data_IF_224428875325
#
_entry.id   IF_224428875325
#
_cell.length_a   1.000
_cell.length_b   1.000
_cell.length_c   1.000
_cell.angle_alpha   90.00
_cell.angle_beta   90.00
_cell.angle_gamma   90.00
#
_symmetry.space_group_name_H-M   'P 1'
#
loop_
_entity.id
_entity.type
_entity.pdbx_description
1 polymer ?
#
# COMPACT_ATOMS: atom_id res chain seq x y z
N UNK A 1 -41.88 58.04 -48.97
CA UNK A 1 -40.67 57.20 -49.18
C UNK A 1 -39.46 57.46 -48.22
N UNK A 2 -39.47 56.54 -47.63
CA UNK A 2 -38.40 56.42 -46.33
C UNK A 2 -38.55 54.87 -46.00
N UNK A 3 -37.52 54.19 -46.24
CA UNK A 3 -37.36 52.59 -45.81
C UNK A 3 -36.72 52.67 -44.63
N UNK A 4 -37.39 51.83 -43.85
CA UNK A 4 -37.13 51.60 -42.34
C UNK A 4 -35.83 50.20 -42.29
N UNK A 5 -34.79 50.85 -41.58
CA UNK A 5 -33.72 49.36 -41.33
C UNK A 5 -34.78 48.59 -40.20
N UNK A 6 -34.85 47.29 -40.11
CA UNK A 6 -34.99 47.05 -39.15
C UNK A 6 -33.86 45.86 -38.62
N UNK A 7 -33.15 46.05 -38.08
CA UNK A 7 -32.08 45.46 -37.19
C UNK A 7 -32.40 44.31 -36.79
N UNK A 8 -32.00 43.18 -37.23
CA UNK A 8 -32.09 41.85 -35.94
C UNK A 8 -31.10 41.88 -35.47
N UNK A 9 -31.27 41.55 -33.78
CA UNK A 9 -30.49 41.29 -33.19
C UNK A 9 -30.10 39.89 -32.99
N UNK A 10 -29.64 39.37 -33.63
CA UNK A 10 -29.11 37.43 -33.53
C UNK A 10 -28.51 37.88 -31.50
N UNK A 11 -29.47 37.11 -30.61
CA UNK A 11 -29.23 36.59 -29.27
C UNK A 11 -28.35 35.31 -29.73
N UNK A 12 -27.23 35.58 -29.44
CA UNK A 12 -26.04 34.19 -29.23
C UNK A 12 -26.23 33.54 -27.97
N UNK A 13 -27.15 32.06 -27.85
CA UNK A 13 -27.34 30.96 -27.00
C UNK A 13 -25.81 30.77 -26.70
N UNK A 14 -24.84 31.17 -25.80
CA UNK A 14 -23.27 30.36 -25.52
C UNK A 14 -24.26 29.03 -24.74
N UNK A 15 -23.82 28.05 -25.78
CA UNK A 15 -23.66 26.40 -24.92
C UNK A 15 -22.55 26.84 -24.39
N UNK A 16 -22.34 26.66 -23.13
CA UNK A 16 -20.91 26.67 -22.33
C UNK A 16 -20.76 25.09 -22.14
N UNK A 17 -20.52 24.56 -22.31
CA UNK A 17 -20.01 22.75 -22.25
C UNK A 17 -19.45 22.37 -20.67
N UNK A 18 -20.83 21.83 -19.85
CA UNK A 18 -20.58 21.23 -18.56
C UNK A 18 -20.14 20.58 -18.76
N UNK A 19 -18.80 20.19 -19.42
CA UNK A 19 -18.16 19.09 -19.68
C UNK A 19 -16.88 18.61 -18.67
N UNK A 20 -16.95 18.86 -17.25
CA UNK A 20 -15.93 18.91 -16.32
C UNK A 20 -16.00 18.91 -15.41
N UNK A 21 -16.77 18.09 -14.51
CA UNK A 21 -16.69 17.57 -13.01
C UNK A 21 -17.40 15.74 -12.88
N UNK A 22 -16.44 15.45 -13.59
CA UNK A 22 -16.48 13.78 -13.43
C UNK A 22 -14.99 13.33 -13.09
N UNK A 23 -14.46 14.17 -12.41
CA UNK A 23 -13.58 14.04 -11.46
C UNK A 23 -13.78 12.80 -10.07
N UNK A 24 -13.59 12.01 -10.75
CA UNK A 24 -13.90 10.44 -10.30
C UNK A 24 -12.98 10.85 -8.83
N UNK A 25 -14.00 10.91 -7.38
CA UNK A 25 -13.59 10.53 -5.79
C UNK A 25 -13.25 9.17 -5.94
N UNK A 26 -12.32 9.04 -6.59
CA UNK A 26 -11.50 7.39 -5.62
C UNK A 26 -10.45 8.40 -5.57
N UNK A 27 -10.14 8.23 -3.54
CA UNK A 27 -9.05 8.43 -2.94
C UNK A 27 -8.22 6.98 -3.73
N UNK A 28 -6.73 7.48 -4.27
CA UNK A 28 -5.90 6.63 -4.28
C UNK A 28 -4.96 7.34 -3.42
N UNK A 29 -4.99 5.86 -2.46
CA UNK A 29 -3.97 6.15 -1.48
C UNK A 29 -2.83 6.93 -1.67
N UNK A 30 -2.31 7.05 -1.30
CA UNK A 30 -0.95 7.30 -1.59
C UNK A 30 0.07 6.63 -1.30
N UNK A 31 0.18 5.69 -2.68
CA UNK A 31 0.84 4.49 -2.87
C UNK A 31 2.19 4.94 -3.04
N UNK A 32 3.48 4.43 -2.61
CA UNK A 32 4.53 4.77 -3.07
C UNK A 32 4.96 4.42 -4.47
N UNK A 33 6.28 5.04 -5.06
CA UNK A 33 6.72 4.73 -6.09
C UNK A 33 6.89 3.02 -6.48
N UNK A 34 6.40 2.70 -8.04
CA UNK A 34 6.55 1.12 -7.48
C UNK A 34 6.09 0.42 -6.90
N UNK A 35 4.98 1.27 -5.57
CA UNK A 35 4.43 -0.26 -5.27
C UNK A 35 2.92 -0.37 -5.74
N UNK A 36 2.57 -1.42 -5.86
CA UNK A 36 1.22 -1.81 -6.48
C UNK A 36 0.07 -1.87 -5.73
N UNK A 37 -0.82 -1.52 -5.52
CA UNK A 37 -2.31 -0.91 -4.77
C UNK A 37 -2.76 -2.31 -4.09
N UNK A 38 -2.99 -2.53 -3.32
CA UNK A 38 -3.69 -3.46 -2.32
C UNK A 38 -5.30 -3.11 -2.03
N UNK A 39 -5.54 -4.19 -3.09
CA UNK A 39 -7.20 -4.20 -3.11
C UNK A 39 -7.78 -4.76 -1.97
N UNK A 40 -7.90 -3.90 -0.83
CA UNK A 40 -8.39 -4.37 0.56
C UNK A 40 -9.80 -5.14 0.60
N UNK A 41 -9.90 -6.42 1.17
CA UNK A 41 -10.78 -7.13 1.68
C UNK A 41 -10.97 -8.14 0.14
N UNK A 42 -10.39 -8.00 -0.44
CA UNK A 42 -10.29 -8.35 -1.73
C UNK A 42 -8.92 -9.34 -2.06
N UNK A 43 -7.26 -8.96 -1.96
CA UNK A 43 -6.15 -8.97 -2.30
C UNK A 43 -5.86 -9.84 -1.38
N UNK A 44 -5.34 -11.22 -1.46
CA UNK A 44 -4.47 -12.29 -0.45
C UNK A 44 -3.31 -12.12 -0.26
N UNK A 45 -3.11 -12.33 0.70
CA UNK A 45 -1.97 -13.07 1.45
C UNK A 45 -0.97 -13.87 0.46
N UNK A 46 0.16 -13.77 -0.18
CA UNK A 46 0.20 -15.14 -0.96
C UNK A 46 0.85 -16.24 -0.31
N UNK A 47 1.29 -16.00 1.45
CA UNK A 47 1.66 -16.98 2.09
C UNK A 47 0.38 -17.79 3.15
N UNK A 48 -0.32 -16.93 3.72
CA UNK A 48 -1.67 -17.76 4.13
C UNK A 48 -3.06 -17.46 3.73
N UNK A 49 -2.66 -16.95 2.54
CA UNK A 49 -3.89 -16.61 1.89
C UNK A 49 -5.52 -16.37 2.39
N UNK A 50 -5.09 -15.15 3.60
CA UNK A 50 -6.27 -14.82 4.21
C UNK A 50 -6.40 -13.04 3.68
N UNK A 51 -7.77 -13.02 3.19
CA UNK A 51 -7.78 -11.56 2.63
C UNK A 51 -6.79 -10.27 3.37
N UNK A 52 -6.37 -9.30 2.76
CA UNK A 52 -5.86 -8.60 3.33
C UNK A 52 -6.72 -7.41 3.50
N UNK A 53 -7.47 -7.18 5.50
CA UNK A 53 -8.30 -6.04 5.81
C UNK A 53 -8.00 -5.25 6.26
N UNK A 54 -6.97 -5.80 7.09
CA UNK A 54 -6.45 -4.79 8.62
C UNK A 54 -5.14 -3.66 7.75
N UNK A 55 -5.75 -2.87 7.34
CA UNK A 55 -4.62 -1.21 6.96
C UNK A 55 -3.03 -1.37 7.40
N UNK A 56 -3.26 -1.58 9.07
CA UNK A 56 -2.13 -1.32 9.94
C UNK A 56 -1.33 -2.39 9.76
N UNK A 57 -1.08 -3.69 9.24
CA UNK A 57 0.16 -4.63 9.12
C UNK A 57 0.01 -4.98 7.84
N UNK A 58 -0.83 -4.85 6.46
CA UNK A 58 0.06 -5.22 5.31
C UNK A 58 1.46 -5.24 4.62
N UNK A 59 1.42 -6.04 3.93
CA UNK A 59 3.36 -5.14 3.38
C UNK A 59 2.88 -5.94 2.01
N UNK A 60 4.14 -5.20 1.48
CA UNK A 60 4.16 -5.61 -0.14
C UNK A 60 5.48 -5.53 -0.11
N UNK A 61 6.00 -6.95 -0.99
CA UNK A 61 7.67 -7.05 -1.55
C UNK A 61 7.45 -7.04 -3.19
N UNK A 62 8.48 -6.32 -3.93
CA UNK A 62 8.35 -6.06 -5.30
C UNK A 62 10.11 -6.05 -5.92
N UNK A 63 9.94 -7.26 -6.57
CA UNK A 63 11.43 -6.94 -7.15
C UNK A 63 11.80 -8.49 -8.34
N UNK A 64 12.85 -9.23 -8.36
CA UNK A 64 13.46 -9.44 -9.15
C UNK A 64 13.22 -9.04 -11.29
N UNK A 65 13.89 -10.04 -12.03
CA UNK A 65 14.06 -9.56 -12.92
C UNK A 65 12.17 -9.49 -13.68
N UNK A 66 11.69 -9.99 -13.23
CA UNK A 66 10.08 -9.92 -13.95
C UNK A 66 8.57 -9.28 -13.26
N UNK A 67 9.76 -8.22 -12.44
CA UNK A 67 9.39 -7.38 -11.41
C UNK A 67 8.01 -7.80 -10.48
N UNK A 68 8.18 -8.81 -10.05
CA UNK A 68 7.17 -9.78 -9.16
C UNK A 68 6.92 -9.31 -7.90
N UNK A 69 5.34 -9.16 -7.67
CA UNK A 69 4.71 -8.50 -6.36
C UNK A 69 4.27 -10.03 -5.98
N UNK A 70 4.43 -9.49 -4.27
CA UNK A 70 4.00 -10.45 -2.81
C UNK A 70 3.31 -9.09 -2.01
N UNK A 71 1.96 -9.59 -1.45
CA UNK A 71 0.96 -9.25 -0.72
C UNK A 71 0.95 -9.86 0.40
N UNK A 72 0.96 -8.92 1.19
CA UNK A 72 0.74 -9.87 2.89
C UNK A 72 0.04 -8.81 3.51
N UNK A 73 -0.61 -9.83 4.68
CA UNK A 73 -1.73 -9.06 5.40
C UNK A 73 -0.85 -8.89 7.12
N UNK A 74 0.45 -9.43 6.98
CA UNK A 74 1.30 -9.24 8.53
C UNK A 74 2.55 -9.39 7.67
N UNK A 75 3.51 -8.56 8.56
CA UNK A 75 4.68 -8.42 8.06
C UNK A 75 5.52 -10.00 8.46
N UNK A 76 5.04 -10.51 9.73
CA UNK A 76 5.54 -11.71 9.55
C UNK A 76 4.99 -13.36 8.60
N UNK A 77 3.94 -13.13 7.96
CA UNK A 77 3.77 -13.62 6.92
C UNK A 77 5.12 -13.17 5.62
N UNK A 78 5.30 -11.94 5.68
CA UNK A 78 6.61 -11.77 4.73
C UNK A 78 7.61 -12.44 4.84
N UNK A 79 8.06 -12.62 6.53
CA UNK A 79 8.70 -13.16 6.74
C UNK A 79 9.38 -14.49 6.53
N UNK A 80 8.47 -15.65 6.80
CA UNK A 80 7.63 -16.74 6.69
C UNK A 80 8.44 -17.51 5.34
N UNK A 81 7.74 -16.13 4.42
CA UNK A 81 7.51 -16.61 2.97
C UNK A 81 8.78 -16.27 2.49
N UNK A 82 9.81 -15.10 3.04
CA UNK A 82 11.62 -15.51 2.66
C UNK A 82 11.53 -16.38 2.73
N UNK A 83 12.28 -16.70 3.88
CA UNK A 83 12.40 -18.15 4.46
C UNK A 83 11.88 -19.52 3.77
N UNK A 84 10.96 -19.63 3.35
CA UNK A 84 10.32 -20.61 2.89
C UNK A 84 10.57 -20.78 1.43
N UNK A 85 10.60 -19.66 0.71
CA UNK A 85 10.65 -19.13 -0.88
C UNK A 85 12.18 -18.83 -1.56
N UNK A 86 12.99 -18.71 -0.24
CA UNK A 86 14.23 -17.70 -1.21
C UNK A 86 14.88 -18.70 -2.12
N UNK A 87 15.07 -20.02 -2.11
CA UNK A 87 15.49 -20.95 -3.17
C UNK A 87 14.57 -20.24 -4.88
N UNK A 88 13.05 -19.95 -4.40
CA UNK A 88 12.64 -20.26 -5.76
C UNK A 88 12.36 -18.36 -5.99
N UNK A 89 12.84 -17.51 -5.24
CA UNK A 89 13.17 -16.09 -5.38
C UNK A 89 14.00 -15.76 -5.25
N UNK A 90 15.29 -15.93 -5.34
CA UNK A 90 16.64 -15.47 -4.87
C UNK A 90 16.77 -14.09 -4.84
N UNK A 91 15.91 -13.45 -5.35
CA UNK A 91 16.25 -11.67 -5.30
C UNK A 91 15.25 -10.94 -4.08
N UNK A 92 14.84 -11.80 -3.47
CA UNK A 92 14.33 -11.74 -2.21
C UNK A 92 15.16 -11.20 -1.16
N UNK A 93 16.20 -11.97 -1.13
CA UNK A 93 17.46 -11.62 -0.27
C UNK A 93 18.16 -9.97 -0.80
N UNK A 94 17.86 -9.52 -1.91
CA UNK A 94 18.67 -8.69 -2.89
C UNK A 94 18.58 -7.28 -1.86
N UNK A 95 19.01 -6.54 -1.84
CA UNK A 95 19.15 -5.37 -1.24
C UNK A 95 18.37 -4.13 -1.96
N UNK A 96 18.33 -4.74 -3.44
CA UNK A 96 17.58 -3.50 -4.18
C UNK A 96 15.81 -4.30 -4.10
N UNK A 97 15.39 -5.19 -3.75
CA UNK A 97 14.47 -5.34 -3.60
C UNK A 97 13.37 -4.73 -2.32
N UNK A 98 12.55 -4.07 -2.78
CA UNK A 98 11.25 -3.09 -2.14
C UNK A 98 10.46 -3.51 -1.61
N UNK A 99 10.65 -3.52 0.16
CA UNK A 99 9.69 -4.46 0.79
C UNK A 99 8.74 -2.66 1.67
N UNK A 100 7.91 -2.82 1.36
CA UNK A 100 7.07 -1.83 2.14
C UNK A 100 6.15 -2.57 3.33
N UNK A 101 6.02 -1.76 4.79
CA UNK A 101 4.82 -2.31 5.65
C UNK A 101 4.24 -1.02 5.69
N UNK A 102 2.88 -1.48 6.23
CA UNK A 102 1.75 -0.56 6.84
C UNK A 102 2.43 0.56 8.07
N UNK A 103 2.34 1.63 8.42
CA UNK A 103 2.25 2.06 9.80
C UNK A 103 1.58 1.82 10.40
N UNK A 104 1.68 0.89 12.10
CA UNK A 104 0.47 0.77 13.00
C UNK A 104 -0.02 1.79 12.99
N UNK A 105 0.47 3.52 12.99
CA UNK A 105 -0.27 4.26 13.23
C UNK A 105 -1.07 5.05 12.06
N UNK A 106 -1.49 4.21 11.27
CA UNK A 106 -2.47 5.30 10.32
C UNK A 106 -3.60 5.06 10.55
N UNK A 107 -4.27 5.88 10.07
CA UNK A 107 -5.73 6.86 10.63
C UNK A 107 -6.05 7.11 9.42
N UNK A 108 -7.38 7.43 9.57
CA UNK A 108 -8.30 7.73 8.58
C UNK A 108 -8.75 7.00 7.11
N UNK A 109 -8.67 5.96 7.15
CA UNK A 109 -8.10 5.20 5.98
C UNK A 109 -7.05 5.17 4.46
N UNK A 110 -6.32 6.07 5.14
CA UNK A 110 -4.93 6.57 4.39
C UNK A 110 -4.01 5.47 4.91
N UNK A 111 -3.30 4.73 4.41
CA UNK A 111 -2.43 4.28 4.67
C UNK A 111 -0.54 4.57 4.63
N UNK A 112 0.01 4.79 5.64
CA UNK A 112 1.30 5.75 5.69
C UNK A 112 2.47 4.23 5.30
N UNK A 113 2.96 4.31 4.20
CA UNK A 113 4.23 3.03 4.03
C UNK A 113 5.39 3.31 4.37
N UNK A 114 5.76 2.52 4.88
CA UNK A 114 7.24 2.67 5.46
C UNK A 114 8.01 1.42 4.93
N UNK A 115 9.74 1.52 4.23
CA UNK A 115 10.53 0.45 4.12
C UNK A 115 10.56 0.08 5.32
N UNK A 116 10.39 -1.71 5.03
CA UNK A 116 10.34 -2.86 6.15
C UNK A 116 11.56 -2.76 6.68
N UNK A 117 12.45 -2.87 5.95
CA UNK A 117 13.91 -3.00 6.64
C UNK A 117 14.50 -1.55 7.24
N UNK A 118 13.69 -0.71 7.26
CA UNK A 118 14.30 1.20 7.68
C UNK A 118 13.43 0.98 9.11
N UNK A 119 12.23 0.33 8.90
CA UNK A 119 11.30 0.62 10.64
C UNK A 119 11.45 0.18 11.49
N UNK A 120 11.05 0.70 12.48
CA UNK A 120 11.19 0.04 14.02
C UNK A 120 9.59 -0.88 14.26
N UNK A 121 9.85 -1.53 14.86
CA UNK A 121 8.65 -2.58 14.97
C UNK A 121 8.27 -2.61 16.75
N UNK A 122 7.30 -2.54 16.76
CA UNK A 122 5.64 -2.45 18.45
C UNK A 122 5.28 -3.98 18.35
N UNK A 123 5.38 -4.86 19.83
CA UNK A 123 4.59 -5.63 19.92
C UNK A 123 3.01 -5.19 19.93
N UNK A 124 2.08 -5.66 18.88
CA UNK A 124 1.15 -5.41 18.61
C UNK A 124 0.20 -6.48 18.10
N UNK A 125 -1.03 -6.93 19.00
CA UNK A 125 -1.54 -8.23 17.92
C UNK A 125 -2.07 -7.71 16.60
N UNK A 126 -1.56 -9.14 16.13
CA UNK A 126 -1.53 -8.72 14.31
C UNK A 126 -2.34 -9.59 14.02
N UNK A 127 -2.85 -9.21 12.60
CA UNK A 127 -3.93 -10.64 11.80
C UNK A 127 -3.32 -11.85 11.63
N UNK A 128 -1.99 -12.48 11.66
CA UNK A 128 -1.89 -13.89 11.78
C UNK A 128 -1.27 -14.03 13.29
N UNK A 129 -1.40 -13.50 14.03
CA UNK A 129 -0.85 -13.80 15.48
C UNK A 129 1.11 -13.77 15.65
N UNK A 130 1.45 -13.03 14.69
CA UNK A 130 3.15 -13.01 15.13
C UNK A 130 3.24 -11.83 15.70
N UNK A 131 2.32 -10.62 15.76
CA UNK A 131 2.37 -9.72 16.93
C UNK A 131 3.57 -8.63 16.66
N UNK A 132 3.66 -8.18 15.44
CA UNK A 132 4.64 -6.87 14.93
C UNK A 132 3.57 -6.20 14.32
N UNK A 133 3.61 -5.16 14.61
CA UNK A 133 3.36 -3.47 13.51
C UNK A 133 4.55 -2.52 13.66
N UNK A 134 4.34 -2.25 12.59
CA UNK A 134 5.71 -1.19 12.04
C UNK A 134 5.75 0.26 12.27
N UNK A 135 6.18 0.89 12.71
CA UNK A 135 6.09 2.38 13.04
C UNK A 135 7.11 2.91 12.43
N UNK A 136 6.97 4.79 12.07
CA UNK A 136 8.41 5.06 11.33
C UNK A 136 9.56 5.40 12.21
N UNK A 137 9.10 5.51 13.67
CA UNK A 137 10.70 6.53 14.26
C UNK A 137 11.00 5.05 15.69
N UNK A 138 11.91 5.17 16.05
CA UNK A 138 12.27 4.37 17.18
C UNK A 138 11.57 5.33 18.54
N UNK A 139 11.19 4.26 19.54
CA UNK A 139 10.39 4.67 20.91
C UNK A 139 10.80 3.54 21.76
N UNK A 140 10.18 3.51 23.10
CA UNK A 140 10.16 2.55 23.96
C UNK A 140 9.37 1.35 23.82
N UNK A 141 10.10 -0.08 23.46
CA UNK A 141 10.39 -0.85 23.67
C UNK A 141 9.97 -1.76 21.41
N UNK A 142 10.24 -0.13 20.78
CA UNK A 142 10.73 -0.96 19.95
C UNK A 142 12.07 -1.60 19.76
N UNK A 143 11.84 -2.72 18.51
CA UNK A 143 12.96 -3.32 18.12
C UNK A 143 12.99 -2.89 16.16
N UNK A 144 14.49 -2.95 16.10
CA UNK A 144 14.92 -3.44 14.53
C UNK A 144 14.31 -4.43 13.94
N UNK A 145 14.10 -4.30 12.45
CA UNK A 145 13.88 -5.34 11.43
C UNK A 145 14.43 -6.61 11.72
N UNK A 146 16.03 -6.84 11.81
CA UNK A 146 16.86 -7.91 12.06
C UNK A 146 16.37 -9.03 13.80
N UNK A 147 15.82 -8.27 14.59
CA UNK A 147 15.20 -8.47 15.75
C UNK A 147 14.05 -8.92 15.79
N UNK A 148 13.10 -8.04 15.23
CA UNK A 148 11.73 -8.35 14.89
C UNK A 148 11.58 -9.99 13.94
N UNK A 149 12.33 -9.75 12.89
CA UNK A 149 12.58 -11.33 12.10
C UNK A 149 13.12 -12.64 12.92
N UNK A 150 14.04 -11.98 13.91
CA UNK A 150 14.31 -13.18 14.79
C UNK A 150 13.21 -13.35 15.68
N UNK A 151 12.23 -12.81 16.14
CA UNK A 151 11.17 -13.46 16.84
C UNK A 151 10.34 -13.92 15.86
N UNK A 152 10.50 -13.64 14.67
CA UNK A 152 8.72 -14.33 14.18
C UNK A 152 9.82 -15.51 13.45
N UNK A 153 11.10 -16.00 12.78
CA UNK A 153 11.26 -17.20 13.24
C UNK A 153 11.68 -18.14 14.08
N UNK A 154 11.96 -17.52 15.23
CA UNK A 154 11.71 -18.52 16.36
C UNK A 154 10.59 -19.24 16.54
N UNK A 155 9.12 -18.10 15.89
CA UNK A 155 7.95 -19.07 16.87
C UNK A 155 7.43 -19.94 15.78
N UNK A 156 8.41 -20.10 14.66
CA UNK A 156 8.44 -21.20 13.77
C UNK A 156 7.06 -21.65 12.88
N UNK A 157 5.84 -20.84 12.81
CA UNK A 157 4.64 -21.22 12.46
C UNK A 157 4.62 -20.91 10.71
#
# INVERSE_FOLDING_TARGET
MSLGRRRFLAAGLGMTPLAALLSACGSRGDWPEGMQEIKWDRDTCVRCTMAISDRRFAGEMRGGPKNTVFKFDDVGCAVLWVRDKLKDFPWMADPETRFWVADLRSRGGEVKWLDARRAQYLTKTSPMGYNFGAVALPEPGTMDFAEMRAHVLAKGK
#
